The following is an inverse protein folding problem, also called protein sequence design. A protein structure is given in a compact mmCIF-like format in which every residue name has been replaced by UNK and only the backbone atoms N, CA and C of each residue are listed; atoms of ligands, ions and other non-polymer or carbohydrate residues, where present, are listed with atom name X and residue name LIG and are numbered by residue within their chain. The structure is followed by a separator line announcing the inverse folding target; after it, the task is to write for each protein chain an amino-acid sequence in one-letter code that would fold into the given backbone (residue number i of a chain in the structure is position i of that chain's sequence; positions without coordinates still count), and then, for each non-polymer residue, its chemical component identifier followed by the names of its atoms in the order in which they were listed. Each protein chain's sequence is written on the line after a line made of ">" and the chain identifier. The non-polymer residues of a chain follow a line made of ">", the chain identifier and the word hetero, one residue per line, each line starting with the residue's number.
data_IF_627840364994
#
_entry.id   IF_627840364994
#
_cell.length_a   1.000
_cell.length_b   1.000
_cell.length_c   1.000
_cell.angle_alpha   90.00
_cell.angle_beta   90.00
_cell.angle_gamma   90.00
#
_symmetry.space_group_name_H-M   'P 1'
#
loop_
_entity.id
_entity.type
_entity.pdbx_description
1 polymer ?
#
# COMPACT_ATOMS: atom_id res chain seq x y z
N UNK A 1 -10.12 -20.39 -15.44
CA UNK A 1 -10.80 -19.07 -15.05
C UNK A 1 -10.93 -18.61 -13.59
N UNK A 2 -10.20 -17.82 -12.99
CA UNK A 2 -10.68 -17.39 -11.82
C UNK A 2 -10.82 -15.74 -11.71
N UNK A 3 -12.05 -15.69 -11.79
CA UNK A 3 -12.18 -14.04 -12.17
C UNK A 3 -11.87 -13.50 -10.23
N UNK A 4 -10.39 -12.46 -10.47
CA UNK A 4 -10.94 -11.20 -8.69
C UNK A 4 -11.58 -10.49 -9.51
N UNK A 5 -12.76 -10.50 -8.54
CA UNK A 5 -13.52 -9.03 -8.31
C UNK A 5 -13.01 -8.27 -7.03
N UNK A 6 -12.35 -7.51 -7.70
CA UNK A 6 -11.60 -6.88 -6.39
C UNK A 6 -13.16 -5.39 -6.53
N UNK A 7 -13.85 -5.40 -5.43
CA UNK A 7 -15.03 -4.34 -5.22
C UNK A 7 -14.55 -3.29 -4.89
N UNK A 8 -14.71 -2.43 -5.19
CA UNK A 8 -14.20 -1.02 -4.62
C UNK A 8 -14.44 -0.53 -2.93
N UNK A 9 -14.06 -0.83 -2.47
CA UNK A 9 -13.94 -0.17 -1.10
C UNK A 9 -13.82 1.35 -0.51
N UNK A 10 -14.73 2.35 -0.37
CA UNK A 10 -14.74 3.20 0.51
C UNK A 10 -13.89 3.60 1.34
N UNK A 11 -12.25 4.31 0.74
CA UNK A 11 -11.47 4.52 1.53
C UNK A 11 -11.59 5.53 2.76
N UNK A 12 -11.77 5.19 4.26
CA UNK A 12 -11.44 5.88 5.10
C UNK A 12 -10.74 5.16 6.25
N UNK A 13 -10.40 3.50 5.85
CA UNK A 13 -9.23 2.96 7.14
C UNK A 13 -7.85 2.76 6.10
N UNK A 14 -6.78 3.25 7.19
CA UNK A 14 -5.51 2.63 6.89
C UNK A 14 -5.13 1.01 6.23
N UNK A 15 -4.47 1.11 5.42
CA UNK A 15 -4.26 -0.41 4.93
C UNK A 15 -2.90 -0.83 5.17
N UNK A 16 -3.15 -1.83 5.26
CA UNK A 16 -1.72 -2.49 5.57
C UNK A 16 -0.82 -3.14 4.10
N UNK A 17 0.79 -3.39 4.68
CA UNK A 17 1.68 -3.65 3.69
C UNK A 17 1.04 -4.75 3.03
N UNK A 18 0.32 -5.72 3.31
CA UNK A 18 0.24 -6.82 2.23
C UNK A 18 -1.10 -6.63 1.21
N UNK A 19 -2.11 -5.53 2.14
CA UNK A 19 -3.35 -5.04 1.57
C UNK A 19 -2.64 -4.25 -0.27
N UNK A 20 -1.95 -3.48 0.31
CA UNK A 20 -1.29 -2.34 -0.61
C UNK A 20 -0.60 -3.18 -1.61
N UNK A 21 0.15 -4.20 -1.09
CA UNK A 21 0.58 -5.83 -2.29
C UNK A 21 -0.25 -6.11 -3.07
N UNK A 22 -1.07 -6.37 -2.44
CA UNK A 22 -1.90 -7.46 -3.18
C UNK A 22 -3.29 -5.87 -4.18
N UNK A 23 -3.31 -4.83 -3.92
CA UNK A 23 -3.64 -3.94 -5.20
C UNK A 23 -2.49 -3.53 -5.90
N UNK A 24 -1.42 -3.84 -5.85
CA UNK A 24 -0.59 -3.90 -6.87
C UNK A 24 0.09 -4.30 -7.41
N UNK A 25 -0.75 -5.89 -7.18
CA UNK A 25 0.18 -7.13 -7.44
C UNK A 25 1.58 -7.18 -7.23
N UNK A 26 2.17 -6.80 -6.32
CA UNK A 26 3.72 -6.91 -5.95
C UNK A 26 4.41 -7.85 -4.88
N UNK A 27 4.92 -8.20 -4.52
CA UNK A 27 5.10 -8.79 -3.28
C UNK A 27 5.54 -7.75 -2.00
N UNK A 28 5.12 -8.11 -1.22
CA UNK A 28 4.69 -7.06 0.43
C UNK A 28 6.43 -6.99 0.33
N UNK A 29 7.70 -8.00 0.31
CA UNK A 29 9.11 -7.84 0.83
C UNK A 29 9.75 -6.91 -0.31
N UNK A 30 9.01 -6.14 -1.60
CA UNK A 30 9.55 -5.36 -2.47
C UNK A 30 8.90 -4.08 -1.62
N UNK A 31 7.93 -3.86 -1.31
CA UNK A 31 7.40 -2.53 -0.70
C UNK A 31 8.06 -2.42 0.72
N UNK A 32 8.51 -3.24 1.71
CA UNK A 32 9.29 -3.29 2.63
C UNK A 32 11.13 -2.51 2.24
N UNK A 33 11.08 -3.34 0.97
CA UNK A 33 13.29 -3.13 0.78
C UNK A 33 13.28 -1.28 0.41
N UNK A 34 11.97 -1.22 -0.98
CA UNK A 34 12.10 0.29 -0.91
C UNK A 34 11.71 0.80 -0.16
N UNK A 35 10.32 1.01 0.83
CA UNK A 35 10.68 1.82 2.03
C UNK A 35 11.74 1.76 3.23
N UNK A 36 12.53 1.08 3.21
CA UNK A 36 13.52 0.98 3.89
C UNK A 36 14.94 2.04 3.43
N UNK A 37 14.80 1.95 2.35
CA UNK A 37 15.91 2.45 1.14
C UNK A 37 15.65 4.15 1.24
N UNK A 38 14.33 4.18 0.65
CA UNK A 38 13.83 5.87 0.26
C UNK A 38 13.04 6.11 1.28
N UNK A 39 12.53 5.42 2.65
CA UNK A 39 11.81 6.39 3.61
C UNK A 39 10.45 6.22 3.45
N UNK A 40 10.18 6.36 1.97
CA UNK A 40 8.98 6.73 1.58
C UNK A 40 8.67 5.63 0.22
N UNK A 41 7.36 5.26 0.02
CA UNK A 41 7.08 4.55 -1.18
C UNK A 41 6.16 5.41 -2.54
N UNK A 42 7.34 6.08 -3.38
CA UNK A 42 6.39 6.86 -4.34
C UNK A 42 5.75 7.59 -3.74
N UNK A 43 6.11 8.22 -3.02
CA UNK A 43 5.05 9.53 -2.22
C UNK A 43 3.90 9.21 -1.28
N UNK A 44 4.01 8.27 -1.01
CA UNK A 44 3.16 7.21 0.52
C UNK A 44 4.30 6.72 1.50
N UNK A 45 3.42 7.81 2.60
CA UNK A 45 3.99 8.12 4.05
C UNK A 45 3.32 6.83 4.63
N UNK A 46 3.79 5.70 5.05
CA UNK A 46 3.36 4.97 6.26
C UNK A 46 3.17 5.74 7.46
N UNK A 47 2.57 5.16 8.24
CA UNK A 47 2.50 5.47 9.53
C UNK A 47 2.54 4.14 10.46
N UNK A 48 3.98 4.65 11.24
CA UNK A 48 4.35 3.52 12.28
C UNK A 48 3.40 3.35 13.29
N UNK A 49 2.59 2.00 13.70
CA UNK A 49 2.14 1.45 14.48
C UNK A 49 3.10 1.36 15.86
N UNK A 50 2.76 1.37 17.00
CA UNK A 50 3.17 1.04 18.32
C UNK A 50 3.72 -1.00 17.75
N UNK A 51 3.34 -1.64 17.49
CA UNK A 51 3.19 -2.94 16.86
C UNK A 51 4.25 -3.37 16.17
N UNK A 52 4.63 -2.13 15.57
CA UNK A 52 5.87 -2.23 14.87
C UNK A 52 5.03 -2.53 13.30
N UNK A 53 3.82 -2.61 12.79
CA UNK A 53 3.43 -2.42 11.62
C UNK A 53 3.47 -1.14 11.16
N UNK A 54 3.36 -1.32 9.89
CA UNK A 54 3.41 -0.10 8.68
C UNK A 54 1.87 -0.08 8.45
N UNK A 55 1.61 1.05 8.05
CA UNK A 55 -0.25 1.11 7.77
C UNK A 55 0.20 2.24 6.77
N UNK A 56 -0.60 2.09 5.49
CA UNK A 56 -0.59 3.14 4.78
C UNK A 56 -2.10 3.63 4.50
N UNK A 57 -2.21 4.87 3.77
CA UNK A 57 -3.07 5.41 3.40
C UNK A 57 -4.30 4.53 2.59
N UNK A 58 -5.16 5.09 2.67
CA UNK A 58 -6.49 4.02 1.96
C UNK A 58 -6.39 4.84 0.80
N UNK A 59 -5.99 5.93 0.52
CA UNK A 59 -5.90 6.63 -1.17
C UNK A 59 -4.57 6.27 -1.91
N UNK A 60 -3.92 5.02 -1.31
CA UNK A 60 -2.37 4.83 -1.48
C UNK A 60 -2.04 4.10 -3.20
N UNK A 61 -3.28 4.16 -4.12
CA UNK A 61 -3.71 3.96 -5.33
C UNK A 61 -3.73 4.89 -6.01
N UNK A 62 -4.60 5.42 -5.32
CA UNK A 62 -4.52 7.08 -6.33
C UNK A 62 -3.38 7.96 -6.39
N UNK A 63 -2.88 8.17 -5.24
CA UNK A 63 -1.73 9.04 -4.96
C UNK A 63 -0.28 8.65 -6.02
N UNK A 64 -0.59 6.78 -6.09
CA UNK A 64 0.49 6.08 -6.79
C UNK A 64 0.23 6.58 -8.29
N UNK A 65 -1.59 6.81 -8.88
CA UNK A 65 -2.02 7.31 -10.45
C UNK A 65 -2.07 8.51 -10.41
N UNK A 66 -2.05 9.47 -10.01
CA UNK A 66 -1.73 11.16 -9.94
C UNK A 66 -0.58 11.19 -10.25
N UNK A 67 0.73 10.60 -10.47
CA UNK A 67 1.83 10.75 -10.41
C UNK A 67 2.74 9.82 -11.59
N UNK A 68 1.80 9.28 -12.57
CA UNK A 68 2.34 8.16 -13.91
C UNK A 68 2.34 8.56 -14.94
#
# INVERSE_FOLDING_TARGET
>A
MTAHQLTGIPTRRPITTDELAALLSIRPQSIRKRYCQTGAYFSLRPVKLPNGRLMWPADALEQLSEHA
#
